data_IF_753127218459
#
_entry.id   IF_753127218459
#
_cell.length_a   1.000
_cell.length_b   1.000
_cell.length_c   1.000
_cell.angle_alpha   90.00
_cell.angle_beta   90.00
_cell.angle_gamma   90.00
#
_symmetry.space_group_name_H-M   'P 1'
#
loop_
_entity.id
_entity.type
_entity.pdbx_description
1 polymer ?
#
# COMPACT_ATOMS: atom_id res chain seq x y z
N UNK A 1 -0.93 8.82 -27.78
CA UNK A 1 -1.48 9.65 -28.27
C UNK A 1 -2.26 10.68 -28.11
N UNK A 2 -2.24 11.71 -27.92
CA UNK A 2 -3.37 12.56 -27.92
C UNK A 2 -4.16 12.68 -29.29
N UNK A 3 -5.47 12.76 -29.18
CA UNK A 3 -6.44 12.76 -30.26
C UNK A 3 -7.26 14.04 -30.05
N UNK A 4 -7.68 14.58 -31.52
CA UNK A 4 -8.31 15.86 -31.52
C UNK A 4 -9.85 15.06 -31.72
N UNK A 5 -10.49 15.95 -30.70
CA UNK A 5 -12.37 14.87 -30.89
C UNK A 5 -13.17 17.01 -30.56
N UNK A 6 -14.05 16.46 -31.54
CA UNK A 6 -15.00 17.73 -31.68
C UNK A 6 -16.20 17.04 -30.83
N UNK A 7 -16.82 18.12 -29.89
CA UNK A 7 -17.52 18.23 -29.15
C UNK A 7 -18.90 19.44 -29.85
N UNK A 8 -20.14 18.86 -29.64
CA UNK A 8 -21.42 19.65 -30.07
C UNK A 8 -22.02 19.46 -28.70
N UNK A 9 -22.69 20.10 -28.20
CA UNK A 9 -23.89 20.58 -27.09
C UNK A 9 -25.51 19.36 -27.91
N UNK A 10 -26.42 18.91 -27.44
CA UNK A 10 -27.39 18.67 -28.23
C UNK A 10 -28.34 19.42 -28.44
N UNK A 11 -28.37 20.66 -28.35
CA UNK A 11 -29.18 21.50 -28.94
C UNK A 11 -28.46 22.29 -30.08
N UNK A 12 -27.40 21.87 -30.30
CA UNK A 12 -26.00 22.20 -31.26
C UNK A 12 -25.23 23.92 -31.18
N UNK A 13 -25.79 24.50 -29.65
CA UNK A 13 -25.93 25.85 -29.30
C UNK A 13 -24.12 25.66 -28.83
N UNK A 14 -23.04 25.04 -28.89
CA UNK A 14 -21.93 25.09 -28.63
C UNK A 14 -21.08 23.63 -29.76
N UNK A 15 -20.32 24.23 -30.19
CA UNK A 15 -19.14 23.69 -31.19
C UNK A 15 -17.91 23.72 -30.30
N UNK A 16 -17.00 22.94 -29.77
CA UNK A 16 -15.64 22.97 -29.08
C UNK A 16 -14.56 21.78 -29.59
N UNK A 17 -13.38 22.43 -29.92
CA UNK A 17 -11.92 20.95 -30.50
C UNK A 17 -11.57 21.05 -29.19
N UNK A 18 -11.16 19.81 -28.54
CA UNK A 18 -10.41 19.63 -27.24
C UNK A 18 -8.87 18.24 -27.60
N UNK A 19 -8.39 18.59 -27.08
CA UNK A 19 -7.42 17.38 -27.18
C UNK A 19 -8.19 16.36 -25.94
N UNK A 20 -7.89 15.58 -26.13
CA UNK A 20 -7.87 14.39 -25.29
C UNK A 20 -7.00 13.24 -25.40
N UNK A 21 -6.78 12.66 -24.67
CA UNK A 21 -5.93 11.34 -24.39
C UNK A 21 -6.92 9.70 -24.00
N UNK A 22 -6.35 8.74 -24.55
CA UNK A 22 -7.09 7.69 -24.81
C UNK A 22 -6.91 7.00 -24.27
N UNK A 23 -7.60 5.91 -23.14
CA UNK A 23 -7.26 4.92 -22.37
C UNK A 23 -8.95 4.13 -22.66
N UNK A 24 -8.68 2.47 -23.06
CA UNK A 24 -9.74 1.25 -22.46
C UNK A 24 -10.46 1.82 -21.95
N UNK A 25 -10.72 2.35 -20.81
CA UNK A 25 -11.79 2.84 -19.90
C UNK A 25 -11.48 3.61 -18.65
N UNK A 26 -12.13 4.91 -19.57
CA UNK A 26 -11.77 6.34 -18.55
C UNK A 26 -12.36 6.54 -17.15
N UNK A 27 -13.36 5.68 -16.56
CA UNK A 27 -13.08 5.87 -15.26
C UNK A 27 -13.56 4.39 -14.37
N UNK A 28 -12.82 3.52 -15.01
CA UNK A 28 -12.70 2.23 -14.60
C UNK A 28 -14.57 1.74 -14.18
N UNK A 29 -14.65 1.32 -13.04
CA UNK A 29 -15.70 0.41 -12.68
C UNK A 29 -17.13 1.77 -12.76
N UNK A 30 -16.62 3.00 -12.58
CA UNK A 30 -17.42 4.68 -12.31
C UNK A 30 -18.83 4.12 -13.17
N UNK A 31 -19.93 4.29 -12.65
CA UNK A 31 -21.23 4.34 -13.56
C UNK A 31 -21.52 5.83 -13.21
N UNK A 32 -22.21 6.34 -14.70
CA UNK A 32 -22.67 7.72 -15.30
C UNK A 32 -24.29 7.50 -14.52
N UNK A 33 -23.71 9.03 -13.77
CA UNK A 33 -25.44 8.75 -12.92
C UNK A 33 -26.77 9.20 -13.59
N UNK A 34 -27.12 8.61 -13.43
CA UNK A 34 -28.60 9.25 -14.38
C UNK A 34 -29.59 10.45 -13.90
N UNK A 35 -29.45 11.79 -13.75
CA UNK A 35 -29.97 12.43 -12.82
C UNK A 35 -31.37 12.74 -13.27
N UNK A 36 -31.68 12.04 -14.45
CA UNK A 36 -33.17 12.50 -14.86
C UNK A 36 -33.93 11.33 -13.99
N UNK A 37 -33.70 10.07 -13.31
CA UNK A 37 -34.27 9.09 -12.43
C UNK A 37 -34.22 9.95 -11.07
N UNK A 38 -32.71 10.81 -10.56
CA UNK A 38 -32.80 10.83 -8.98
C UNK A 38 -33.67 12.42 -8.97
N UNK A 39 -33.51 13.44 -9.87
CA UNK A 39 -34.87 14.77 -9.94
C UNK A 39 -35.49 14.73 -9.43
N UNK A 40 -36.21 13.52 -8.64
CA UNK A 40 -37.54 13.49 -8.54
C UNK A 40 -37.56 13.35 -6.71
N UNK A 41 -36.11 13.18 -5.86
CA UNK A 41 -36.25 13.26 -4.94
C UNK A 41 -35.90 14.92 -4.34
N UNK A 42 -35.88 15.98 -5.52
CA UNK A 42 -36.16 17.56 -5.05
C UNK A 42 -37.04 18.22 -5.76
N UNK A 43 -37.53 18.54 -4.69
CA UNK A 43 -38.34 19.50 -5.71
C UNK A 43 -38.12 20.88 -6.74
N UNK A 44 -36.63 21.62 -6.59
CA UNK A 44 -36.17 22.54 -7.14
C UNK A 44 -35.56 21.64 -8.69
N UNK A 45 -35.46 19.96 -8.31
CA UNK A 45 -34.67 19.45 -9.81
C UNK A 45 -36.11 19.18 -10.58
N UNK A 46 -36.76 18.94 -10.03
CA UNK A 46 -38.79 18.03 -10.58
C UNK A 46 -38.58 19.22 -12.25
N UNK A 47 -38.19 20.25 -12.27
CA UNK A 47 -38.43 21.34 -13.65
C UNK A 47 -37.56 20.95 -14.41
N UNK A 48 -36.53 20.58 -13.92
CA UNK A 48 -35.20 20.27 -14.58
C UNK A 48 -35.29 19.10 -16.01
N UNK A 49 -34.96 19.22 -17.28
CA UNK A 49 -34.78 18.08 -18.15
C UNK A 49 -33.21 17.85 -18.72
N UNK A 50 -32.81 17.03 -17.62
CA UNK A 50 -31.70 16.28 -17.92
C UNK A 50 -31.94 15.89 -18.81
N UNK A 51 -30.31 15.51 -19.79
CA UNK A 51 -30.22 14.47 -20.88
C UNK A 51 -29.78 13.12 -20.67
N UNK A 52 -30.71 12.50 -21.70
CA UNK A 52 -30.50 11.11 -20.96
C UNK A 52 -29.16 10.24 -21.35
N UNK A 53 -29.13 9.22 -20.41
CA UNK A 53 -27.66 9.10 -20.64
C UNK A 53 -27.60 7.86 -21.68
N UNK A 54 -26.05 7.63 -22.22
CA UNK A 54 -25.73 7.23 -23.77
C UNK A 54 -26.18 5.55 -23.70
N UNK A 55 -26.12 4.80 -24.37
CA UNK A 55 -27.02 3.64 -24.71
C UNK A 55 -25.99 2.44 -23.63
N UNK A 56 -24.59 3.01 -23.55
CA UNK A 56 -23.75 2.21 -22.62
C UNK A 56 -23.64 2.82 -21.31
N UNK A 57 -23.58 2.06 -20.53
CA UNK A 57 -23.54 2.62 -19.13
C UNK A 57 -22.23 2.41 -18.71
N UNK A 58 -21.33 3.93 -19.53
CA UNK A 58 -19.89 3.41 -19.58
C UNK A 58 -19.63 5.07 -19.31
N UNK A 59 -18.80 5.88 -19.06
CA UNK A 59 -18.36 6.96 -19.26
C UNK A 59 -17.48 7.17 -19.99
N UNK A 60 -17.76 8.00 -21.15
CA UNK A 60 -16.56 7.58 -22.59
C UNK A 60 -15.95 8.63 -22.80
N UNK A 61 -15.99 10.10 -22.12
CA UNK A 61 -15.03 10.99 -21.85
C UNK A 61 -15.09 11.93 -20.62
N UNK A 62 -14.06 12.31 -19.93
CA UNK A 62 -13.82 13.25 -19.12
C UNK A 62 -13.61 14.86 -19.43
N UNK A 63 -13.84 15.69 -19.08
CA UNK A 63 -13.33 16.87 -19.59
C UNK A 63 -12.73 17.34 -18.48
N UNK A 64 -11.57 18.14 -18.65
CA UNK A 64 -11.07 18.73 -17.56
C UNK A 64 -11.44 20.20 -17.30
N UNK A 65 -10.94 20.72 -16.22
CA UNK A 65 -11.04 22.35 -15.96
C UNK A 65 -10.26 23.27 -16.72
N UNK A 66 -9.19 22.26 -17.57
CA UNK A 66 -8.55 23.00 -18.55
C UNK A 66 -9.42 24.01 -20.04
N UNK A 67 -10.67 22.93 -19.49
CA UNK A 67 -11.90 23.49 -20.88
C UNK A 67 -12.67 24.79 -19.84
N UNK A 68 -13.10 25.55 -19.58
CA UNK A 68 -12.80 26.42 -18.41
C UNK A 68 -14.38 26.91 -19.31
N UNK A 69 -14.23 26.94 -20.92
CA UNK A 69 -15.67 27.59 -21.52
C UNK A 69 -16.46 26.36 -21.94
N UNK A 70 -16.15 25.22 -20.90
CA UNK A 70 -17.64 24.38 -21.19
C UNK A 70 -17.76 23.78 -19.92
N UNK A 71 -17.53 24.63 -19.12
CA UNK A 71 -17.67 24.16 -17.39
C UNK A 71 -18.64 25.69 -16.93
N UNK A 72 -18.50 26.89 -17.53
CA UNK A 72 -19.08 28.22 -16.90
C UNK A 72 -20.85 27.91 -16.87
N UNK A 73 -21.60 28.33 -15.78
CA UNK A 73 -22.65 27.84 -15.46
C UNK A 73 -23.31 29.39 -16.27
N UNK A 74 -24.36 29.07 -17.08
CA UNK A 74 -25.29 30.07 -17.76
C UNK A 74 -26.55 29.95 -16.05
N UNK A 75 -27.21 28.70 -15.66
CA UNK A 75 -27.66 28.68 -14.28
C UNK A 75 -27.63 28.07 -13.71
N UNK A 76 -27.66 28.01 -12.44
CA UNK A 76 -27.37 27.10 -11.01
C UNK A 76 -29.03 27.55 -10.30
N UNK A 77 -29.65 25.87 -10.40
CA UNK A 77 -30.55 25.75 -9.46
C UNK A 77 -30.24 25.50 -8.12
N UNK A 78 -30.75 25.66 -7.05
CA UNK A 78 -29.81 25.26 -5.65
C UNK A 78 -30.94 25.15 -4.95
N UNK A 79 -30.76 24.29 -3.87
CA UNK A 79 -31.77 23.77 -3.15
C UNK A 79 -31.38 24.05 -1.52
N UNK A 80 -31.57 23.43 -0.49
CA UNK A 80 -31.57 23.41 0.84
C UNK A 80 -29.65 23.56 1.05
N UNK A 81 -28.86 23.58 2.03
CA UNK A 81 -27.61 23.42 2.30
C UNK A 81 -27.04 21.63 2.36
N UNK A 82 -26.87 21.14 1.55
CA UNK A 82 -26.12 19.79 1.03
C UNK A 82 -26.76 19.11 0.28
N UNK A 83 -27.98 19.82 -0.34
CA UNK A 83 -28.71 18.92 -2.10
C UNK A 83 -28.19 19.57 -2.72
N UNK A 84 -28.41 18.73 -3.49
CA UNK A 84 -27.34 18.36 -5.23
C UNK A 84 -27.68 20.32 -6.14
N UNK A 85 -27.52 20.35 -6.48
CA UNK A 85 -27.14 21.75 -7.43
C UNK A 85 -27.21 21.85 -9.00
N UNK A 86 -28.26 21.70 -9.54
CA UNK A 86 -28.31 21.73 -11.11
C UNK A 86 -27.64 22.80 -11.81
N UNK A 87 -26.78 22.59 -12.68
CA UNK A 87 -25.89 23.87 -13.57
C UNK A 87 -26.73 23.20 -14.90
N UNK A 88 -26.64 24.54 -15.52
CA UNK A 88 -26.96 24.77 -17.40
C UNK A 88 -25.33 25.38 -17.61
N UNK A 89 -24.58 24.51 -18.30
CA UNK A 89 -23.35 24.27 -18.74
C UNK A 89 -23.69 24.77 -20.34
N UNK A 90 -22.01 25.27 -21.09
CA UNK A 90 -22.55 25.75 -22.46
C UNK A 90 -22.73 23.82 -23.51
N UNK A 91 -22.88 22.98 -22.37
CA UNK A 91 -22.89 21.24 -23.02
C UNK A 91 -24.55 20.84 -22.74
N UNK A 92 -25.11 21.90 -22.08
CA UNK A 92 -26.36 21.06 -21.43
C UNK A 92 -26.33 21.28 -19.83
N UNK A 93 -27.61 20.66 -19.88
CA UNK A 93 -27.96 20.10 -17.85
C UNK A 93 -27.06 19.12 -17.43
N UNK A 94 -26.18 20.03 -16.42
CA UNK A 94 -25.79 18.92 -15.56
C UNK A 94 -26.09 19.33 -13.64
N UNK A 95 -25.97 17.88 -13.11
CA UNK A 95 -26.03 18.53 -11.53
C UNK A 95 -24.61 18.00 -10.91
N UNK A 96 -24.57 18.89 -9.45
CA UNK A 96 -23.38 18.89 -8.61
C UNK A 96 -23.86 18.13 -7.59
N UNK A 97 -23.20 17.19 -6.55
CA UNK A 97 -23.66 16.76 -5.47
C UNK A 97 -23.78 15.16 -5.63
N UNK A 98 -23.87 14.58 -4.58
CA UNK A 98 -24.71 13.22 -4.17
C UNK A 98 -25.70 13.09 -4.37
N UNK A 99 -26.30 11.49 -5.46
CA UNK A 99 -27.26 11.39 -6.11
C UNK A 99 -28.36 10.66 -4.70
N UNK A 100 -27.70 10.12 -3.56
CA UNK A 100 -27.61 9.45 -2.34
C UNK A 100 -27.64 10.35 -1.13
N UNK A 101 -27.34 11.54 -1.37
CA UNK A 101 -27.93 12.57 0.14
C UNK A 101 -28.91 12.37 0.55
N UNK A 102 -28.71 11.69 1.66
CA UNK A 102 -30.35 10.93 2.74
C UNK A 102 -30.04 9.97 3.09
N UNK A 103 -28.84 9.11 2.36
CA UNK A 103 -28.41 7.44 3.02
C UNK A 103 -26.91 8.18 4.02
N UNK A 104 -27.04 7.86 5.34
CA UNK A 104 -25.73 8.98 6.37
C UNK A 104 -24.18 7.96 5.50
N UNK A 105 -23.97 9.15 4.79
CA UNK A 105 -22.36 9.81 4.22
C UNK A 105 -21.75 10.39 4.77
N UNK A 106 -21.16 10.23 6.13
CA UNK A 106 -20.46 11.02 6.39
C UNK A 106 -18.76 11.56 6.09
N UNK A 107 -18.91 12.33 5.20
CA UNK A 107 -17.97 12.40 4.36
C UNK A 107 -16.79 13.83 5.32
N UNK A 108 -16.49 13.46 6.45
CA UNK A 108 -15.69 14.03 7.45
C UNK A 108 -14.67 14.64 7.03
N UNK A 109 -14.70 16.32 6.67
CA UNK A 109 -13.21 16.84 6.43
C UNK A 109 -12.74 17.53 7.72
N UNK A 110 -11.70 16.47 8.08
CA UNK A 110 -11.26 17.58 9.10
C UNK A 110 -9.98 17.93 9.24
N UNK A 111 -9.98 19.50 9.64
CA UNK A 111 -8.91 20.12 9.93
C UNK A 111 -8.41 20.40 10.82
N UNK A 112 -6.91 20.20 11.54
CA UNK A 112 -6.25 20.69 12.64
C UNK A 112 -5.52 21.48 12.49
N UNK A 113 -5.64 22.77 13.54
CA UNK A 113 -4.42 23.90 13.57
C UNK A 113 -4.04 23.80 15.23
N UNK A 114 -2.45 23.25 14.57
CA UNK A 114 -1.72 23.21 15.82
C UNK A 114 -0.96 24.34 16.43
N UNK A 115 -1.44 25.04 17.49
CA UNK A 115 -0.38 25.74 18.46
C UNK A 115 0.55 25.41 19.02
N UNK A 116 1.74 25.56 19.02
CA UNK A 116 2.69 24.61 19.56
C UNK A 116 2.56 25.12 21.38
N UNK A 117 2.91 24.32 22.53
CA UNK A 117 2.94 24.08 23.63
C UNK A 117 3.40 22.37 24.17
N UNK A 118 4.31 22.25 24.63
CA UNK A 118 5.95 21.50 24.66
C UNK A 118 5.10 20.54 25.64
N UNK A 119 4.24 20.12 25.36
CA UNK A 119 3.89 18.44 25.69
C UNK A 119 4.59 17.24 24.75
N UNK A 120 5.51 16.40 25.11
CA UNK A 120 5.45 15.31 24.68
C UNK A 120 4.52 14.06 24.48
N UNK A 121 3.56 13.99 25.35
CA UNK A 121 2.47 13.93 24.98
C UNK A 121 1.62 14.06 24.29
N UNK A 122 1.42 15.24 23.60
CA UNK A 122 1.20 16.00 22.25
C UNK A 122 1.34 15.42 20.99
N UNK A 123 3.03 15.24 21.38
CA UNK A 123 3.44 15.41 19.88
C UNK A 123 3.24 13.42 19.40
N UNK A 124 3.77 12.45 20.43
CA UNK A 124 2.97 11.36 20.23
C UNK A 124 1.78 11.52 19.78
N UNK A 125 0.84 11.56 20.39
CA UNK A 125 -0.44 11.44 20.20
C UNK A 125 -0.58 11.97 18.77
N UNK A 126 -0.11 13.00 18.50
CA UNK A 126 -0.18 13.94 16.93
C UNK A 126 0.16 12.60 16.09
N UNK A 127 1.45 11.84 16.29
CA UNK A 127 2.23 10.95 15.51
C UNK A 127 1.35 9.69 15.35
N UNK A 128 1.04 9.30 16.66
CA UNK A 128 -0.26 8.20 16.26
C UNK A 128 -1.26 8.55 15.82
N UNK A 129 -1.97 9.85 15.73
CA UNK A 129 -3.35 10.34 14.66
C UNK A 129 -2.66 10.10 13.54
N UNK A 130 -1.42 11.05 12.96
CA UNK A 130 -0.89 10.79 12.03
C UNK A 130 -0.84 9.37 11.04
N UNK A 131 -0.22 8.66 11.74
CA UNK A 131 -0.44 7.42 11.30
C UNK A 131 -1.72 6.87 11.51
N UNK A 132 -2.38 6.91 12.35
CA UNK A 132 -3.76 6.46 11.84
C UNK A 132 -4.72 6.99 10.91
N UNK A 133 -4.62 8.41 10.36
CA UNK A 133 -4.84 8.78 9.16
C UNK A 133 -4.00 7.85 8.01
N UNK A 134 -2.86 7.72 8.12
CA UNK A 134 -2.24 6.86 6.98
C UNK A 134 -3.26 5.50 6.84
N UNK A 135 -3.65 5.14 7.69
CA UNK A 135 -4.06 4.00 7.29
C UNK A 135 -5.63 3.58 7.42
N UNK A 136 -6.57 5.23 6.95
CA UNK A 136 -7.64 5.09 6.87
C UNK A 136 -8.08 5.18 5.58
N UNK A 137 -8.42 3.79 4.85
CA UNK A 137 -8.97 3.62 3.59
C UNK A 137 -9.84 4.75 3.63
N UNK A 138 -9.71 5.05 2.64
CA UNK A 138 -11.02 6.25 1.72
C UNK A 138 -12.22 4.73 1.89
N UNK A 139 -13.53 5.42 2.38
CA UNK A 139 -14.73 4.69 2.26
C UNK A 139 -15.49 3.84 0.83
N UNK A 140 -14.99 4.82 -0.57
CA UNK A 140 -14.97 4.17 -1.03
C UNK A 140 -14.05 3.00 -1.72
N UNK A 141 -13.01 2.70 -1.19
CA UNK A 141 -12.40 1.17 -1.46
C UNK A 141 -12.66 0.18 -0.48
N UNK A 142 -13.96 -0.18 -1.44
CA UNK A 142 -13.98 -1.61 -0.89
C UNK A 142 -13.02 -2.73 -0.98
N UNK A 143 -11.75 -2.70 0.12
CA UNK A 143 -10.76 -3.57 -0.32
C UNK A 143 -11.11 -5.15 -0.34
N UNK A 144 -11.41 -5.90 -1.18
CA UNK A 144 -11.86 -6.77 -1.59
C UNK A 144 -9.93 -7.77 -0.82
N UNK A 145 -10.37 -7.65 0.32
CA UNK A 145 -9.82 -9.31 0.61
C UNK A 145 -9.69 -10.46 0.34
N UNK A 146 -8.76 -11.29 -0.59
CA UNK A 146 -8.75 -12.24 -0.92
C UNK A 146 -8.99 -13.15 0.06
N UNK A 147 -9.68 -14.58 -0.07
CA UNK A 147 -9.52 -15.82 1.56
C UNK A 147 -8.14 -15.79 1.85
N UNK A 148 -7.36 -15.40 1.10
CA UNK A 148 -6.03 -15.77 1.69
C UNK A 148 -5.34 -15.08 2.39
N UNK A 149 -5.46 -13.37 1.67
CA UNK A 149 -5.31 -12.23 2.39
C UNK A 149 -6.22 -12.04 3.71
N UNK A 150 -7.36 -12.26 4.15
CA UNK A 150 -8.09 -12.22 5.61
C UNK A 150 -7.68 -13.21 6.15
N UNK A 151 -7.35 -14.44 5.76
CA UNK A 151 -6.15 -15.64 6.78
C UNK A 151 -5.23 -14.97 7.18
N UNK A 152 -4.40 -14.81 6.26
CA UNK A 152 -3.09 -13.91 6.79
C UNK A 152 -3.29 -12.87 7.50
N UNK A 153 -4.13 -11.76 7.74
CA UNK A 153 -4.47 -10.74 8.65
C UNK A 153 -4.95 -11.03 9.75
N UNK A 154 -6.02 -12.41 9.68
CA UNK A 154 -6.44 -13.15 10.77
C UNK A 154 -5.73 -13.78 12.48
N UNK A 155 -4.55 -14.47 11.41
CA UNK A 155 -3.50 -14.78 12.00
C UNK A 155 -2.32 -14.03 12.53
N UNK A 156 -2.11 -12.68 12.01
CA UNK A 156 -0.97 -11.93 12.65
C UNK A 156 -1.75 -11.14 13.91
N UNK A 157 -3.13 -10.44 13.34
CA UNK A 157 -3.85 -9.86 14.87
C UNK A 157 -4.19 -10.59 15.69
N UNK A 158 -4.74 -12.26 15.82
CA UNK A 158 -4.87 -12.67 17.04
C UNK A 158 -3.57 -13.34 17.60
N UNK A 159 -2.15 -12.97 16.69
CA UNK A 159 -1.04 -13.32 17.69
C UNK A 159 0.30 -12.22 17.78
N UNK A 160 0.16 -11.00 17.06
CA UNK A 160 0.62 -9.54 17.36
C UNK A 160 0.28 -9.48 19.45
N UNK A 161 1.67 -9.57 19.50
CA UNK A 161 1.49 -9.11 21.41
C UNK A 161 2.84 -7.83 21.41
N UNK A 162 2.71 -7.06 22.39
CA UNK A 162 3.85 -5.76 22.42
C UNK A 162 4.49 -6.61 23.92
N UNK A 163 5.43 -6.74 23.87
CA UNK A 163 6.23 -7.50 25.04
C UNK A 163 7.81 -7.04 24.78
N UNK A 164 8.10 -6.40 26.34
CA UNK A 164 9.79 -5.91 26.37
C UNK A 164 10.16 -4.91 24.79
N UNK A 165 9.32 -4.01 24.73
CA UNK A 165 9.19 -2.81 24.35
C UNK A 165 9.65 -3.23 22.31
N UNK A 166 9.32 -4.52 22.34
CA UNK A 166 8.98 -5.24 20.61
C UNK A 166 7.47 -6.03 20.68
N UNK A 167 7.13 -5.13 19.61
CA UNK A 167 6.29 -6.43 18.58
C UNK A 167 6.57 -7.92 18.06
N UNK A 168 6.09 -8.55 19.02
CA UNK A 168 6.10 -10.75 18.64
C UNK A 168 4.79 -10.87 18.07
N UNK A 169 5.12 -11.68 17.18
CA UNK A 169 3.94 -12.10 15.66
C UNK A 169 4.50 -13.15 15.52
N UNK A 170 2.96 -14.73 15.85
CA UNK A 170 3.66 -16.09 14.45
C UNK A 170 3.49 -15.42 13.31
N UNK A 171 4.36 -16.52 12.36
CA UNK A 171 4.15 -16.15 11.15
C UNK A 171 2.66 -16.87 10.42
N UNK A 172 1.97 -16.13 9.95
CA UNK A 172 0.96 -16.68 9.10
C UNK A 172 1.09 -17.70 8.19
N UNK A 173 1.55 -18.94 8.79
CA UNK A 173 1.38 -20.04 8.07
C UNK A 173 0.07 -20.35 7.29
N UNK A 174 0.21 -21.05 5.85
CA UNK A 174 -0.70 -21.49 5.43
C UNK A 174 -1.65 -23.00 5.68
N UNK A 175 -0.08 -23.80 6.62
CA UNK A 175 -0.64 -25.19 7.21
C UNK A 175 -0.24 -24.96 8.89
N UNK A 176 -1.52 -25.12 9.55
CA UNK A 176 -1.03 -25.03 11.32
C UNK A 176 0.43 -25.38 11.57
N UNK A 177 0.80 -26.79 10.87
CA UNK A 177 2.62 -27.61 10.49
C UNK A 177 2.86 -27.27 9.49
N UNK A 178 3.25 -26.23 8.95
CA UNK A 178 4.35 -26.14 7.61
C UNK A 178 5.25 -27.63 7.85
N UNK A 179 4.79 -28.28 6.76
CA UNK A 179 5.36 -29.85 5.71
C UNK A 179 7.21 -29.16 5.56
N UNK A 180 8.10 -28.82 6.15
CA UNK A 180 9.05 -27.62 5.68
C UNK A 180 10.51 -29.22 5.35
N UNK A 181 10.53 -29.47 4.36
CA UNK A 181 11.75 -30.57 4.15
C UNK A 181 12.77 -30.08 4.74
N UNK A 182 14.03 -31.13 5.31
CA UNK A 182 15.38 -30.82 5.49
C UNK A 182 16.06 -30.15 4.85
N UNK A 183 16.52 -28.98 4.62
CA UNK A 183 17.21 -28.25 3.18
C UNK A 183 18.34 -28.32 3.60
N UNK A 184 18.96 -28.71 4.96
CA UNK A 184 20.43 -28.47 5.58
C UNK A 184 21.78 -28.33 4.27
N UNK A 185 21.56 -29.43 3.85
CA UNK A 185 23.06 -29.64 2.51
C UNK A 185 22.69 -28.73 1.72
N UNK A 186 21.89 -28.13 0.79
CA UNK A 186 21.12 -27.18 0.08
C UNK A 186 21.91 -25.67 0.53
N UNK A 187 21.55 -25.30 2.27
CA UNK A 187 21.30 -23.80 2.53
C UNK A 187 22.83 -23.59 2.98
N UNK A 188 23.68 -25.29 3.35
CA UNK A 188 25.52 -25.57 3.37
C UNK A 188 26.21 -25.09 2.26
N UNK A 189 25.93 -25.77 1.25
CA UNK A 189 25.92 -25.87 -0.51
C UNK A 189 26.20 -24.18 -1.13
N UNK A 190 25.30 -23.92 -0.60
CA UNK A 190 24.30 -22.00 -0.93
C UNK A 190 25.78 -21.25 0.34
N UNK A 191 25.82 -22.01 1.31
CA UNK A 191 27.25 -20.88 2.18
C UNK A 191 28.36 -21.34 1.36
N UNK A 192 28.80 -21.99 1.08
CA UNK A 192 30.36 -22.59 0.82
C UNK A 192 30.50 -21.69 -0.78
N UNK A 193 29.17 -21.93 -1.30
CA UNK A 193 29.33 -20.91 -2.81
C UNK A 193 29.69 -19.30 -2.13
N UNK A 194 29.05 -19.01 -1.24
CA UNK A 194 29.33 -17.10 -0.56
C UNK A 194 30.04 -17.47 -0.37
N UNK A 195 30.70 -18.09 0.68
CA UNK A 195 32.41 -18.04 1.12
C UNK A 195 33.57 -17.97 0.37
N UNK A 196 33.01 -19.24 -0.84
CA UNK A 196 34.15 -18.75 -2.22
C UNK A 196 33.93 -17.62 -3.12
N UNK A 197 32.55 -16.67 -3.09
CA UNK A 197 32.52 -15.56 -3.36
C UNK A 197 33.37 -14.26 -2.81
N UNK A 198 33.05 -14.48 -1.19
CA UNK A 198 33.76 -13.70 0.08
C UNK A 198 35.31 -13.80 -0.32
N UNK A 199 35.73 -14.34 -0.64
CA UNK A 199 37.05 -15.40 -0.71
C UNK A 199 37.87 -14.01 -1.49
N UNK A 200 37.20 -13.88 -3.01
CA UNK A 200 37.51 -13.29 -4.02
C UNK A 200 37.80 -11.18 -3.67
N UNK A 201 36.97 -11.00 -2.77
CA UNK A 201 36.85 -9.76 -2.37
C UNK A 201 36.83 -9.31 -0.54
N UNK A 202 37.74 -9.28 -0.27
CA UNK A 202 37.98 -9.36 1.17
C UNK A 202 37.35 -8.21 1.97
N UNK A 203 36.91 -7.24 1.06
CA UNK A 203 36.30 -5.68 1.39
C UNK A 203 35.02 -6.12 1.89
N UNK A 204 34.82 -7.04 0.68
CA UNK A 204 32.78 -7.19 1.01
C UNK A 204 32.86 -8.47 1.61
N UNK A 205 33.77 -9.53 2.20
CA UNK A 205 34.20 -10.54 2.87
C UNK A 205 33.94 -9.41 4.46
N UNK A 206 34.82 -8.59 4.49
CA UNK A 206 34.77 -7.87 6.06
C UNK A 206 33.32 -7.27 5.94
N UNK A 207 33.01 -6.43 5.41
CA UNK A 207 31.92 -5.84 5.54
C UNK A 207 30.40 -6.65 5.85
N UNK A 208 30.41 -7.82 4.88
CA UNK A 208 29.26 -9.34 5.57
C UNK A 208 29.74 -9.52 7.09
N UNK A 209 30.70 -9.80 7.05
CA UNK A 209 30.98 -10.43 8.66
C UNK A 209 30.31 -9.33 9.47
N UNK A 210 31.32 -8.10 9.51
CA UNK A 210 30.90 -7.10 10.57
C UNK A 210 29.27 -6.87 10.34
N UNK A 211 28.49 -6.85 9.66
CA UNK A 211 26.85 -6.95 9.44
C UNK A 211 26.26 -8.10 10.36
N UNK A 212 27.03 -9.30 9.89
CA UNK A 212 25.62 -10.65 10.77
C UNK A 212 26.85 -10.19 12.30
N UNK A 213 27.99 -9.96 12.63
CA UNK A 213 28.07 -9.70 13.89
C UNK A 213 27.41 -8.20 14.30
N UNK A 214 27.12 -7.48 14.29
CA UNK A 214 26.12 -6.64 14.29
C UNK A 214 24.94 -6.79 14.46
N UNK A 215 24.18 -8.11 13.88
CA UNK A 215 22.93 -8.54 14.05
C UNK A 215 22.77 -9.55 15.41
N UNK A 216 23.86 -9.95 15.91
CA UNK A 216 23.98 -10.45 17.22
C UNK A 216 24.04 -10.07 18.33
N UNK A 217 25.27 -8.51 18.29
CA UNK A 217 25.18 -8.04 19.34
C UNK A 217 23.93 -7.15 19.57
N UNK A 218 23.15 -6.92 18.29
CA UNK A 218 21.35 -6.39 18.82
C UNK A 218 20.57 -7.39 19.20
N UNK A 219 20.83 -8.26 19.03
CA UNK A 219 20.26 -9.81 19.57
C UNK A 219 18.70 -10.02 18.28
N UNK A 220 19.33 -9.54 16.60
CA UNK A 220 18.03 -10.33 16.32
C UNK A 220 18.72 -11.13 15.84
N UNK A 221 19.91 -12.01 15.73
CA UNK A 221 20.03 -13.26 15.12
C UNK A 221 20.91 -13.66 17.03
N UNK A 222 20.38 -15.23 17.32
CA UNK A 222 21.40 -15.50 17.95
C UNK A 222 22.29 -17.06 17.95
N UNK A 223 22.52 -17.92 18.48
CA UNK A 223 23.16 -18.87 18.24
C UNK A 223 21.87 -20.10 18.83
N UNK A 224 21.45 -20.56 17.83
CA UNK A 224 20.91 -22.18 18.23
C UNK A 224 21.21 -22.89 19.29
N UNK A 225 20.27 -23.45 20.34
CA UNK A 225 20.62 -23.83 21.81
C UNK A 225 20.77 -25.55 21.09
N UNK A 226 21.40 -26.51 22.00
CA UNK A 226 21.95 -27.64 21.84
C UNK A 226 20.25 -28.33 21.79
N UNK A 227 19.23 -28.02 22.48
CA UNK A 227 18.10 -28.22 22.69
C UNK A 227 16.84 -27.88 21.47
N UNK A 228 17.29 -27.34 20.62
CA UNK A 228 16.99 -26.51 19.54
C UNK A 228 17.33 -27.46 18.14
N UNK A 229 18.44 -27.96 18.53
CA UNK A 229 19.29 -28.65 17.62
C UNK A 229 18.48 -30.21 17.16
N UNK A 230 17.39 -30.60 18.44
CA UNK A 230 17.03 -31.75 18.02
C UNK A 230 15.44 -31.69 17.57
N UNK A 231 14.87 -30.41 16.99
CA UNK A 231 13.49 -30.23 16.73
C UNK A 231 13.10 -30.60 15.53
N UNK A 232 12.77 -31.15 15.07
CA UNK A 232 11.62 -31.54 13.68
C UNK A 232 11.28 -30.21 12.76
N UNK A 233 11.10 -29.95 11.11
CA UNK A 233 10.30 -28.99 11.08
C UNK A 233 11.54 -27.89 10.73
N UNK A 234 12.84 -27.85 10.70
CA UNK A 234 13.59 -26.59 10.22
C UNK A 234 13.50 -26.91 9.35
N UNK A 235 14.32 -25.46 8.77
CA UNK A 235 14.31 -24.46 7.65
C UNK A 235 15.73 -23.92 8.02
N UNK A 236 16.74 -24.20 7.02
CA UNK A 236 17.82 -23.04 6.65
C UNK A 236 17.73 -22.02 5.75
N UNK A 237 17.49 -20.97 6.01
CA UNK A 237 17.96 -19.69 4.95
C UNK A 237 18.82 -19.45 4.28
N UNK A 238 19.35 -19.73 3.23
CA UNK A 238 20.15 -19.43 2.52
C UNK A 238 20.90 -17.58 2.40
N UNK A 239 21.78 -17.41 2.69
CA UNK A 239 22.03 -15.62 2.36
C UNK A 239 23.16 -15.29 2.19
N UNK A 240 23.30 -14.40 1.06
CA UNK A 240 24.38 -13.86 0.18
C UNK A 240 23.97 -12.76 0.08
N UNK A 241 25.39 -11.93 0.03
CA UNK A 241 25.76 -10.24 -0.05
C UNK A 241 25.35 -9.77 -1.52
N UNK A 242 24.97 -8.96 -1.48
CA UNK A 242 24.40 -7.82 -2.88
C UNK A 242 24.76 -6.56 -2.83
N UNK A 243 25.95 -6.05 -4.02
CA UNK A 243 26.71 -4.61 -4.13
C UNK A 243 25.45 -4.47 -4.25
N UNK A 244 25.71 -2.81 -3.67
CA UNK A 244 24.98 -1.65 -4.71
C UNK A 244 25.97 -0.42 -4.29
N UNK A 245 26.85 -0.37 -5.56
CA UNK A 245 27.46 0.26 -6.27
C UNK A 245 26.74 1.78 -6.27
N UNK A 246 25.81 2.13 -6.43
CA UNK A 246 25.07 3.06 -6.53
C UNK A 246 24.23 3.78 -5.48
N UNK A 247 24.87 3.20 -4.14
CA UNK A 247 24.60 3.86 -2.84
C UNK A 247 25.79 4.33 -2.03
N UNK A 248 25.51 5.22 -1.38
CA UNK A 248 26.69 6.59 -0.56
C UNK A 248 26.53 5.39 0.31
N UNK A 249 25.74 5.25 1.43
CA UNK A 249 25.69 4.81 2.64
C UNK A 249 26.05 3.49 2.96
N UNK A 250 25.42 2.27 2.12
CA UNK A 250 25.43 0.79 2.62
C UNK A 250 25.43 0.12 1.65
N UNK A 251 26.93 -0.19 0.75
CA UNK A 251 27.29 -0.88 -0.78
C UNK A 251 26.80 -2.44 -0.52
N UNK A 252 26.99 -2.54 0.73
CA UNK A 252 26.87 -4.14 0.64
C UNK A 252 25.51 -4.67 1.62
N UNK A 253 24.72 -5.54 1.17
CA UNK A 253 23.61 -5.99 2.16
C UNK A 253 23.21 -7.45 1.97
N UNK A 254 23.43 -8.02 3.12
CA UNK A 254 22.90 -9.08 2.89
C UNK A 254 21.23 -9.67 3.37
N UNK A 255 21.01 -10.54 2.05
CA UNK A 255 19.93 -11.22 1.73
C UNK A 255 19.39 -12.51 2.41
N UNK A 256 18.67 -12.54 2.87
CA UNK A 256 18.08 -13.75 3.38
C UNK A 256 16.90 -14.56 2.70
N UNK A 257 17.06 -15.42 1.39
CA UNK A 257 16.68 -16.10 0.31
C UNK A 257 15.64 -16.73 0.97
N UNK A 258 14.31 -16.78 1.52
CA UNK A 258 12.81 -17.61 1.52
C UNK A 258 12.70 -17.90 0.14
N UNK A 259 13.19 -17.35 -1.13
CA UNK A 259 12.64 -17.91 -2.09
C UNK A 259 12.94 -19.05 -2.52
N UNK A 260 14.35 -19.55 -1.99
CA UNK A 260 15.10 -20.71 -2.69
C UNK A 260 14.11 -22.07 -2.35
N UNK A 261 14.01 -22.69 -3.15
CA UNK A 261 13.16 -23.73 -3.56
C UNK A 261 14.20 -24.84 -2.99
N UNK A 262 13.59 -26.16 -2.08
CA UNK A 262 14.16 -27.82 -2.19
C UNK A 262 13.60 -28.28 -1.94
N UNK A 263 13.07 -29.86 -2.73
CA UNK A 263 12.43 -30.66 -3.05
C UNK A 263 10.90 -29.90 -3.74
N UNK A 264 11.08 -28.35 -4.08
CA UNK A 264 10.09 -28.19 -5.04
C UNK A 264 9.27 -27.35 -4.39
N UNK A 265 9.99 -26.67 -2.77
CA UNK A 265 8.54 -26.35 -2.19
C UNK A 265 10.05 -25.02 -1.70
N UNK A 266 9.56 -23.87 -0.82
CA UNK A 266 10.21 -22.67 -0.47
C UNK A 266 9.60 -22.42 0.64
N UNK A 267 10.28 -21.75 1.78
CA UNK A 267 9.40 -21.02 3.15
C UNK A 267 8.20 -19.95 2.65
N UNK A 268 8.89 -19.13 1.39
CA UNK A 268 7.47 -18.15 0.91
C UNK A 268 6.54 -19.40 0.71
N UNK A 269 6.32 -20.31 0.31
CA UNK A 269 5.44 -21.27 0.01
C UNK A 269 4.48 -21.39 0.35
N UNK A 270 4.99 -21.78 1.57
CA UNK A 270 4.14 -22.02 2.89
C UNK A 270 3.36 -21.08 4.08
N UNK A 271 3.52 -19.47 3.47
CA UNK A 271 3.15 -18.53 4.44
C UNK A 271 2.15 -18.16 3.30
N UNK A 272 0.74 -17.22 4.28
CA UNK A 272 -0.22 -16.71 3.89
C UNK A 272 0.64 -15.54 3.16
N UNK A 273 -0.30 -14.83 2.06
CA UNK A 273 0.46 -13.57 1.60
C UNK A 273 -0.66 -12.53 2.03
N UNK A 274 -0.01 -11.67 2.65
CA UNK A 274 -0.75 -10.56 3.68
C UNK A 274 -0.94 -9.42 2.15
N UNK A 275 -2.49 -8.45 3.04
CA UNK A 275 -2.72 -7.57 1.80
C UNK A 275 -1.91 -6.41 1.43
N UNK A 276 -1.93 -6.04 0.52
CA UNK A 276 -1.21 -5.03 -0.13
C UNK A 276 -1.48 -3.36 0.85
N UNK A 277 -0.39 -3.28 2.13
CA UNK A 277 -0.92 -2.46 3.09
C UNK A 277 -0.11 -0.63 2.70
N UNK A 278 0.69 -0.73 1.98
CA UNK A 278 1.38 0.13 1.27
C UNK A 278 -0.17 1.17 0.52
N UNK A 279 -0.17 2.04 1.08
CA UNK A 279 -0.91 3.59 -0.21
C UNK A 279 -0.66 3.71 -1.22
N UNK A 280 -1.13 4.11 -2.47
CA UNK A 280 -0.98 4.55 -3.63
C UNK A 280 0.32 5.63 -3.86
N UNK A 281 0.93 5.52 -4.59
CA UNK A 281 2.35 6.31 -4.20
C UNK A 281 1.91 7.95 -4.75
N UNK A 282 0.88 7.79 -5.20
CA UNK A 282 0.63 9.09 -6.49
C UNK A 282 -0.52 9.74 -4.80
N UNK A 283 -1.22 8.96 -3.99
CA UNK A 283 -1.72 9.95 -3.32
C UNK A 283 -1.37 9.69 -1.82
N UNK A 284 0.05 9.08 -1.60
CA UNK A 284 0.74 9.67 -0.85
C UNK A 284 1.66 11.28 -1.48
N UNK A 285 1.99 11.60 -2.72
CA UNK A 285 2.76 12.31 -3.25
C UNK A 285 1.47 13.46 -3.11
N UNK A 286 0.22 13.36 -3.77
CA UNK A 286 -0.41 14.53 -3.24
C UNK A 286 -0.50 15.18 -1.69
N UNK A 287 -0.91 13.92 -0.91
CA UNK A 287 -0.80 14.61 0.69
C UNK A 287 0.18 15.29 0.62
N UNK A 288 1.86 14.62 0.22
CA UNK A 288 3.14 15.08 0.66
C UNK A 288 3.23 16.91 0.36
N UNK A 289 2.35 16.91 -0.85
CA UNK A 289 2.44 18.37 -1.54
C UNK A 289 1.43 19.36 -1.00
N UNK A 290 0.56 19.23 0.31
CA UNK A 290 -0.40 19.77 0.69
C UNK A 290 -0.17 20.46 1.60
N UNK A 291 0.96 20.77 2.37
CA UNK A 291 1.85 21.44 3.31
C UNK A 291 2.95 22.06 2.97
N UNK A 292 3.38 23.10 3.14
CA UNK A 292 4.74 23.53 2.79
C UNK A 292 5.82 23.45 3.43
N UNK A 293 5.84 22.04 4.50
CA UNK A 293 6.88 21.96 5.68
C UNK A 293 6.41 20.34 5.38
N UNK A 294 7.49 19.57 4.75
CA UNK A 294 7.31 18.16 5.03
C UNK A 294 8.25 17.34 5.81
N UNK A 295 7.78 16.66 6.84
CA UNK A 295 8.70 15.90 7.43
C UNK A 295 9.18 14.44 7.11
N UNK A 296 10.59 14.31 7.22
CA UNK A 296 11.04 13.00 6.38
C UNK A 296 11.67 12.44 7.69
N UNK A 297 11.54 11.43 7.63
CA UNK A 297 12.32 10.17 8.87
C UNK A 297 12.69 8.95 7.87
N UNK A 298 14.33 8.24 8.39
CA UNK A 298 14.06 6.88 8.01
C UNK A 298 14.11 6.01 9.65
N UNK A 299 13.37 5.30 9.50
CA UNK A 299 13.04 4.36 10.83
C UNK A 299 14.03 3.36 10.16
N UNK A 300 15.59 3.27 11.11
CA UNK A 300 16.74 2.65 11.04
C UNK A 300 16.13 1.18 11.48
N UNK A 301 16.25 0.28 10.33
CA UNK A 301 16.40 -1.14 10.54
C UNK A 301 15.03 -1.41 11.06
N UNK A 302 13.60 -0.99 10.64
CA UNK A 302 11.88 -1.33 10.71
C UNK A 302 11.75 -2.09 11.58
N UNK A 303 12.23 -3.38 10.41
CA UNK A 303 11.83 -4.59 10.42
C UNK A 303 12.38 -5.82 11.11
N UNK A 304 13.74 -5.53 12.02
CA UNK A 304 14.39 -6.01 12.71
C UNK A 304 13.41 -5.58 14.54
N UNK A 305 12.63 -4.58 14.25
CA UNK A 305 12.29 -4.60 15.64
C UNK A 305 10.59 -5.31 15.88
N UNK A 306 10.40 -6.18 14.63
CA UNK A 306 9.67 -7.17 14.85
C UNK A 306 9.59 -8.49 14.96
N UNK A 307 9.82 -8.79 16.44
CA UNK A 307 10.54 -10.59 16.37
C UNK A 307 9.17 -11.41 16.14
N UNK A 308 9.88 -12.60 15.62
CA UNK A 308 8.72 -14.11 15.12
C UNK A 308 9.27 -14.96 16.47
N UNK A 309 7.88 -14.72 16.91
CA UNK A 309 7.22 -15.78 18.26
C UNK A 309 8.39 -17.16 18.19
N UNK A 310 8.63 -17.40 19.69
CA UNK A 310 10.03 -18.61 19.76
C UNK A 310 9.60 -19.79 18.70
N UNK A 311 8.54 -20.47 19.00
CA UNK A 311 7.91 -21.28 18.15
C UNK A 311 8.55 -21.73 17.09
N UNK A 312 7.91 -20.26 16.19
CA UNK A 312 8.72 -20.48 14.51
C UNK A 312 9.71 -19.90 14.37
N UNK A 313 10.55 -20.01 15.46
CA UNK A 313 12.44 -19.11 15.12
C UNK A 313 13.09 -20.46 14.60
N UNK A 314 12.53 -21.79 14.33
CA UNK A 314 13.47 -23.09 13.44
C UNK A 314 13.71 -22.76 12.48
N UNK A 315 12.62 -22.17 11.69
CA UNK A 315 12.46 -22.06 10.10
C UNK A 315 13.12 -20.82 9.79
N UNK A 316 13.75 -19.87 10.47
CA UNK A 316 14.62 -18.76 9.93
C UNK A 316 15.92 -18.92 10.07
N UNK A 317 16.88 -20.13 10.11
CA UNK A 317 17.56 -20.76 10.69
C UNK A 317 18.55 -20.52 9.81
N UNK A 318 20.00 -19.92 10.17
CA UNK A 318 20.82 -19.48 9.32
C UNK A 318 22.59 -20.55 9.63
N UNK A 319 23.21 -20.56 8.56
CA UNK A 319 24.67 -21.38 8.87
C UNK A 319 25.57 -19.66 8.99
N UNK A 320 25.94 -19.75 10.04
CA UNK A 320 27.40 -18.72 10.23
C UNK A 320 28.41 -19.14 8.93
N UNK A 321 29.08 -17.47 8.28
CA UNK A 321 30.23 -17.87 7.50
C UNK A 321 30.99 -18.77 8.15
N UNK A 322 32.04 -19.35 8.39
CA UNK A 322 33.12 -19.72 8.96
C UNK A 322 34.26 -18.18 8.60
N UNK A 323 34.60 -17.94 9.42
CA UNK A 323 36.26 -17.28 9.72
C UNK A 323 37.16 -18.22 9.85
N UNK A 324 37.60 -18.16 8.54
CA UNK A 324 39.04 -19.23 8.72
C UNK A 324 40.20 -18.68 9.27
N UNK A 325 40.34 -18.65 10.37
CA UNK A 325 41.45 -18.15 11.20
C UNK A 325 41.88 -19.66 11.67
#
# INVERSE_FOLDING_TARGET
MPVEVRLQSHNGQTDAKIVAFTTNRVTGSLQPVDWKQHARKWDHLAGIKFPNLGKRPTVDMLIGLDYPDLHYSYRDIRGKPGEPIARLTPLGWTCIGDPNSGQDQTLFNRTYFARGQEDRNDLDNIVRKFWEIENVKTPSENVFLSSDEQKALSKVEQSLEFKDGHYEVKVPWKDDTPSLPNNYNMALSRLANTEKRLNKDPSIANVYTQTIEKYIEKGYVRKVSTKEETVTGKWYLPHFPVIRPDKETTKTRIVFDASAKFQGISLNDTIHQGPKLQQDLFDVLLRFRKYPVALVCDIAEMYLRIKIAPDDRTVSQIFMARNEN
#
